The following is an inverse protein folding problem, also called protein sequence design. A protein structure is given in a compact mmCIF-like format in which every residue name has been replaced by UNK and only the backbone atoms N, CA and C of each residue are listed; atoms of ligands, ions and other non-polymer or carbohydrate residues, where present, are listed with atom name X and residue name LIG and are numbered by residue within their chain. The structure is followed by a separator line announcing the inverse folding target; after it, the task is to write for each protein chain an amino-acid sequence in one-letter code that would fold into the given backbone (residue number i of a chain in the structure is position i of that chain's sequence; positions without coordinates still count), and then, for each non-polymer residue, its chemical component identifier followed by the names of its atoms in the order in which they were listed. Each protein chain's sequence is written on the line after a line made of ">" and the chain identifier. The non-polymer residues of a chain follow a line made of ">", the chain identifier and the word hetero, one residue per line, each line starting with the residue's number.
data_IF_652999817725
#
_entry.id   IF_652999817725
#
_cell.length_a   1.000
_cell.length_b   1.000
_cell.length_c   1.000
_cell.angle_alpha   90.00
_cell.angle_beta   90.00
_cell.angle_gamma   90.00
#
_symmetry.space_group_name_H-M   'P 1'
#
loop_
_entity.id
_entity.type
_entity.pdbx_description
1 polymer ?
#
# COMPACT_ATOMS: atom_id res chain seq x y z
N UNK A 1 38.75 -48.31 25.74
CA UNK A 1 38.10 -47.39 25.36
C UNK A 1 38.96 -46.38 24.44
N UNK A 2 40.32 -46.46 24.07
CA UNK A 2 40.57 -45.92 22.88
C UNK A 2 40.23 -46.16 22.01
N UNK A 3 40.21 -47.21 21.31
CA UNK A 3 39.27 -48.31 20.28
C UNK A 3 38.23 -47.49 19.36
N UNK A 4 37.29 -47.08 20.31
CA UNK A 4 35.85 -46.83 20.22
C UNK A 4 36.02 -44.96 20.35
N UNK A 5 36.77 -44.39 21.05
CA UNK A 5 36.76 -43.05 20.70
C UNK A 5 37.46 -42.98 18.97
N UNK A 6 38.38 -43.38 18.79
CA UNK A 6 38.97 -43.17 17.19
C UNK A 6 37.96 -43.43 16.03
N UNK A 7 36.97 -45.14 16.53
CA UNK A 7 36.04 -45.11 15.54
C UNK A 7 34.99 -43.78 15.87
N UNK A 8 34.26 -43.78 16.47
CA UNK A 8 33.69 -42.49 16.49
C UNK A 8 34.30 -41.09 16.04
N UNK A 9 35.26 -40.83 16.07
CA UNK A 9 36.26 -40.03 15.16
C UNK A 9 36.20 -40.14 14.00
N UNK A 10 36.24 -41.15 13.23
CA UNK A 10 36.73 -41.78 12.07
C UNK A 10 34.90 -41.70 11.39
N UNK A 11 33.89 -42.13 12.19
CA UNK A 11 32.25 -42.13 11.91
C UNK A 11 31.89 -40.39 11.17
N UNK A 12 32.30 -39.48 12.35
CA UNK A 12 32.34 -37.90 12.58
C UNK A 12 32.66 -37.29 10.88
N UNK A 13 34.10 -38.15 11.12
CA UNK A 13 34.31 -37.40 9.44
C UNK A 13 34.44 -37.74 8.45
N UNK A 14 33.51 -39.21 8.23
CA UNK A 14 32.98 -39.72 7.37
C UNK A 14 31.38 -39.12 6.96
N UNK A 15 30.52 -38.35 7.90
CA UNK A 15 29.83 -38.06 7.60
C UNK A 15 29.64 -36.70 6.99
N UNK A 16 30.66 -36.00 6.67
CA UNK A 16 31.03 -34.50 6.69
C UNK A 16 30.44 -34.27 4.95
N UNK A 17 29.20 -34.67 4.52
CA UNK A 17 28.96 -34.00 3.18
C UNK A 17 29.41 -32.55 2.80
N UNK A 18 29.88 -31.84 1.81
CA UNK A 18 29.73 -30.56 1.77
C UNK A 18 28.51 -29.63 1.92
N UNK A 19 28.45 -29.17 3.02
CA UNK A 19 27.59 -28.06 2.98
C UNK A 19 27.70 -27.18 2.26
N UNK A 20 27.48 -27.10 0.99
CA UNK A 20 26.86 -25.64 0.47
C UNK A 20 26.53 -24.66 1.49
N UNK A 21 27.00 -23.42 1.43
CA UNK A 21 26.51 -21.98 2.38
C UNK A 21 24.72 -21.94 1.51
N UNK A 22 24.01 -22.00 2.23
CA UNK A 22 22.70 -21.39 2.06
C UNK A 22 23.05 -20.43 1.05
N UNK A 23 22.66 -19.75 0.13
CA UNK A 23 23.02 -18.56 -0.69
C UNK A 23 21.52 -18.18 0.14
N UNK A 24 21.76 -17.12 0.88
CA UNK A 24 20.45 -16.70 1.26
C UNK A 24 19.99 -15.32 0.43
N UNK A 25 19.38 -15.31 0.02
CA UNK A 25 18.20 -14.61 -1.11
C UNK A 25 18.43 -13.57 -0.44
N UNK A 26 19.05 -11.96 -1.30
CA UNK A 26 19.04 -10.88 -0.74
C UNK A 26 17.90 -10.44 -0.86
N UNK A 27 16.77 -11.03 -1.11
CA UNK A 27 15.39 -10.21 -1.28
C UNK A 27 14.52 -10.23 -0.53
N UNK A 28 15.14 -10.28 0.77
CA UNK A 28 14.47 -10.38 2.04
C UNK A 28 13.81 -8.90 2.99
N UNK A 29 13.57 -8.56 1.85
CA UNK A 29 12.74 -7.02 2.40
C UNK A 29 11.51 -6.79 2.54
N UNK A 30 10.48 -6.99 3.51
CA UNK A 30 9.36 -7.33 3.98
C UNK A 30 8.46 -6.02 3.01
N UNK A 31 8.71 -4.98 2.65
CA UNK A 31 8.06 -3.74 2.27
C UNK A 31 8.36 -3.92 0.58
N UNK A 32 8.33 -4.90 0.06
CA UNK A 32 8.24 -5.17 -1.43
C UNK A 32 7.25 -4.42 -2.54
N UNK A 33 7.47 -3.43 -2.28
CA UNK A 33 6.70 -2.49 -3.48
C UNK A 33 7.74 -3.09 -4.98
N UNK A 34 6.80 -3.35 -5.85
CA UNK A 34 7.66 -3.97 -6.98
C UNK A 34 8.45 -2.97 -7.92
N UNK A 35 7.46 -1.55 -7.72
CA UNK A 35 7.80 -0.39 -8.22
C UNK A 35 8.90 0.33 -7.32
N UNK A 36 9.43 -0.10 -5.84
CA UNK A 36 10.25 1.27 -5.64
C UNK A 36 11.69 0.65 -5.93
N UNK A 37 12.12 -0.47 -6.19
CA UNK A 37 13.20 -1.12 -6.93
C UNK A 37 13.94 -0.59 -7.88
N UNK A 38 12.83 -0.40 -8.74
CA UNK A 38 12.87 0.75 -9.95
C UNK A 38 12.95 1.71 -10.43
N UNK A 39 11.93 2.84 -9.63
CA UNK A 39 12.16 3.89 -8.86
C UNK A 39 13.45 4.48 -8.01
N UNK A 40 14.28 3.80 -7.54
CA UNK A 40 15.44 3.82 -6.94
C UNK A 40 16.57 4.38 -7.51
N UNK A 41 16.38 3.39 -8.99
CA UNK A 41 17.40 3.34 -9.83
C UNK A 41 18.36 4.70 -10.19
N UNK A 42 19.54 4.89 -9.80
CA UNK A 42 20.16 5.86 -10.40
C UNK A 42 20.13 6.43 -11.90
N UNK A 43 19.56 7.66 -12.04
CA UNK A 43 19.11 8.27 -13.20
C UNK A 43 17.34 8.07 -13.59
N UNK A 44 16.43 7.54 -12.88
CA UNK A 44 15.04 8.42 -12.59
C UNK A 44 14.79 9.75 -12.39
N UNK A 45 14.03 10.24 -12.85
CA UNK A 45 13.84 11.59 -12.79
C UNK A 45 12.32 11.82 -11.76
N UNK A 46 12.38 10.99 -10.77
CA UNK A 46 11.21 10.72 -9.93
C UNK A 46 11.40 11.04 -8.52
N UNK A 47 10.50 11.67 -7.84
CA UNK A 47 10.56 12.19 -6.25
C UNK A 47 9.98 11.04 -5.73
N UNK A 48 10.93 9.84 -5.20
CA UNK A 48 10.73 8.91 -3.89
C UNK A 48 10.25 9.29 -2.83
N UNK A 49 10.28 10.57 -2.94
CA UNK A 49 10.08 11.03 -1.31
C UNK A 49 8.57 11.95 -1.35
N UNK A 50 7.59 11.78 -2.01
CA UNK A 50 6.52 12.22 -2.26
C UNK A 50 5.36 11.37 -3.03
N UNK A 51 4.34 10.55 -1.97
CA UNK A 51 3.56 10.08 -2.40
C UNK A 51 1.99 10.23 -2.61
N UNK A 52 1.01 10.63 -3.58
CA UNK A 52 1.25 9.35 -4.34
C UNK A 52 2.12 9.73 -5.47
N UNK A 53 2.56 8.39 -6.73
CA UNK A 53 3.26 8.99 -7.89
C UNK A 53 2.29 8.89 -8.77
N UNK A 54 2.83 10.04 -9.81
CA UNK A 54 1.84 10.30 -11.16
C UNK A 54 2.17 8.99 -12.20
N UNK A 55 1.43 8.16 -12.31
CA UNK A 55 1.58 6.96 -13.21
C UNK A 55 1.79 7.00 -14.41
N UNK A 56 1.84 7.71 -15.30
CA UNK A 56 1.67 8.53 -16.73
C UNK A 56 3.04 8.59 -16.72
N UNK A 57 3.80 9.19 -15.55
CA UNK A 57 4.97 9.07 -15.84
C UNK A 57 5.49 8.01 -15.51
N UNK A 58 5.66 7.02 -14.76
CA UNK A 58 6.16 5.65 -14.27
C UNK A 58 5.85 5.15 -15.36
N UNK A 59 4.49 4.99 -16.04
CA UNK A 59 4.24 3.94 -17.56
C UNK A 59 5.31 4.41 -18.79
N UNK A 60 5.63 5.87 -18.40
CA UNK A 60 6.59 5.90 -19.43
C UNK A 60 7.86 5.65 -19.54
N UNK A 61 8.49 5.29 -18.54
CA UNK A 61 10.01 4.56 -18.06
C UNK A 61 9.34 2.93 -17.39
N UNK A 62 8.80 2.61 -16.68
CA UNK A 62 8.86 1.12 -16.40
C UNK A 62 6.96 0.34 -17.10
N UNK A 63 7.29 -0.86 -17.58
CA UNK A 63 6.10 -1.39 -17.71
C UNK A 63 5.66 -1.71 -16.67
N UNK A 64 5.10 -1.01 -15.77
CA UNK A 64 3.73 -1.17 -14.34
C UNK A 64 3.20 -2.87 -14.33
N UNK A 65 2.78 -3.03 -15.39
CA UNK A 65 1.41 -4.25 -15.57
C UNK A 65 2.44 -5.33 -15.70
N UNK A 66 4.07 -5.38 -16.20
CA UNK A 66 4.96 -6.45 -16.10
C UNK A 66 4.97 -6.50 -14.49
N UNK A 67 5.94 -5.62 -13.80
CA UNK A 67 6.22 -5.44 -12.21
C UNK A 67 5.37 -6.02 -11.34
N UNK A 68 3.78 -5.79 -11.60
CA UNK A 68 2.77 -6.24 -11.17
C UNK A 68 2.03 -7.37 -10.82
N UNK A 69 2.41 -7.71 -12.54
CA UNK A 69 2.07 -9.70 -12.77
C UNK A 69 2.97 -10.59 -12.65
N UNK A 70 3.87 -9.74 -12.33
CA UNK A 70 5.27 -10.82 -12.41
C UNK A 70 4.88 -11.96 -11.54
N UNK A 71 5.37 -13.15 -11.77
CA UNK A 71 4.63 -14.44 -11.48
C UNK A 71 3.43 -14.49 -11.13
N UNK A 72 2.35 -13.99 -11.30
CA UNK A 72 0.82 -14.51 -11.14
C UNK A 72 0.26 -14.82 -12.24
N UNK A 73 -0.54 -15.94 -11.76
CA UNK A 73 -1.35 -16.66 -13.06
C UNK A 73 -2.59 -15.70 -12.98
N UNK A 74 -2.53 -14.91 -14.77
CA UNK A 74 -3.81 -14.13 -15.07
C UNK A 74 -4.76 -15.19 -15.95
N UNK A 75 -5.71 -15.83 -15.35
CA UNK A 75 -6.81 -16.48 -15.96
C UNK A 75 -7.30 -15.91 -17.21
N UNK A 76 -7.29 -16.34 -18.60
CA UNK A 76 -8.14 -15.59 -19.60
C UNK A 76 -9.43 -16.11 -19.87
N UNK A 77 -10.11 -15.44 -20.42
CA UNK A 77 -11.16 -15.69 -21.11
C UNK A 77 -12.41 -15.26 -20.45
N UNK A 78 -14.08 -15.79 -20.31
CA UNK A 78 -14.97 -15.27 -19.38
C UNK A 78 -14.95 -15.67 -18.02
N UNK A 79 -14.54 -14.82 -16.95
CA UNK A 79 -13.83 -15.16 -15.77
C UNK A 79 -14.99 -14.51 -14.75
N UNK A 80 -15.62 -16.11 -14.29
CA UNK A 80 -16.70 -16.09 -13.21
C UNK A 80 -16.78 -15.28 -12.63
N UNK A 81 -17.44 -14.97 -11.12
CA UNK A 81 -17.80 -13.41 -10.23
C UNK A 81 -16.66 -13.34 -9.53
N UNK A 82 -16.11 -15.08 -9.07
CA UNK A 82 -15.19 -15.03 -7.78
C UNK A 82 -13.73 -14.62 -8.44
N UNK A 83 -13.65 -14.92 -9.49
CA UNK A 83 -12.15 -15.08 -10.11
C UNK A 83 -12.12 -13.32 -10.90
N UNK A 84 -13.12 -12.82 -11.05
CA UNK A 84 -13.08 -11.37 -11.35
C UNK A 84 -12.73 -10.67 -10.03
N UNK A 85 -13.53 -10.85 -9.15
CA UNK A 85 -12.97 -10.09 -7.34
C UNK A 85 -11.42 -10.26 -7.43
N UNK A 86 -11.02 -11.30 -7.93
CA UNK A 86 -9.42 -11.68 -7.17
C UNK A 86 -8.37 -11.49 -8.33
N UNK A 87 -8.51 -11.38 -9.59
CA UNK A 87 -7.94 -11.33 -10.71
C UNK A 87 -8.47 -10.45 -11.80
N UNK A 88 -9.40 -9.81 -11.72
CA UNK A 88 -9.72 -8.35 -12.62
C UNK A 88 -10.63 -7.32 -12.01
N UNK A 89 -11.07 -6.47 -12.69
CA UNK A 89 -11.66 -5.34 -12.19
C UNK A 89 -13.47 -6.01 -11.79
N UNK A 90 -13.60 -6.04 -10.99
CA UNK A 90 -15.03 -6.58 -10.81
C UNK A 90 -16.25 -5.39 -11.03
N UNK A 91 -15.85 -4.54 -11.69
CA UNK A 91 -17.19 -3.76 -12.61
C UNK A 91 -16.10 -2.72 -13.84
N UNK A 92 -16.43 -2.99 -14.74
CA UNK A 92 -15.16 -2.25 -15.70
C UNK A 92 -16.01 -2.03 -17.27
N UNK A 93 -15.77 -0.17 -17.00
CA UNK A 93 -16.69 0.12 -18.30
C UNK A 93 -15.55 1.17 -19.19
N UNK A 94 -14.74 -0.01 -20.07
CA UNK A 94 -13.53 1.15 -20.86
C UNK A 94 -14.41 1.52 -22.23
N UNK A 95 -14.36 2.82 -22.71
CA UNK A 95 -14.38 3.62 -24.16
C UNK A 95 -12.88 3.98 -23.76
N UNK A 96 -13.43 4.92 -25.22
CA UNK A 96 -12.39 5.80 -26.07
C UNK A 96 -12.31 6.73 -24.81
N UNK A 97 -13.24 7.48 -24.36
CA UNK A 97 -13.55 8.82 -24.15
C UNK A 97 -13.93 8.75 -22.19
N UNK A 98 -14.06 7.13 -21.73
CA UNK A 98 -14.48 7.54 -20.99
C UNK A 98 -14.15 6.17 -20.02
N UNK A 99 -13.60 5.56 -19.18
CA UNK A 99 -13.07 4.64 -18.39
C UNK A 99 -13.76 4.93 -17.10
N UNK A 100 -14.15 3.91 -16.29
CA UNK A 100 -14.80 3.64 -14.77
C UNK A 100 -14.87 2.15 -14.44
N UNK A 101 -13.94 2.38 -13.55
CA UNK A 101 -13.63 0.95 -12.31
C UNK A 101 -14.32 0.71 -11.24
N UNK A 102 -14.98 -0.19 -10.75
CA UNK A 102 -15.17 -0.25 -9.71
C UNK A 102 -15.18 -1.64 -8.58
N UNK A 103 -14.74 -1.72 -7.63
CA UNK A 103 -13.89 -3.11 -7.24
C UNK A 103 -13.94 -2.86 -5.98
N UNK A 104 -14.17 -3.90 -5.03
CA UNK A 104 -14.41 -3.80 -3.87
C UNK A 104 -13.18 -3.55 -3.46
N UNK A 105 -13.19 -3.27 -1.89
CA UNK A 105 -12.00 -3.69 -0.87
C UNK A 105 -12.31 -4.33 0.15
N UNK A 106 -11.13 -5.48 0.45
CA UNK A 106 -11.07 -6.07 1.40
C UNK A 106 -9.31 -6.05 2.20
N UNK A 107 -9.58 -5.72 3.71
CA UNK A 107 -7.97 -5.93 4.11
C UNK A 107 -8.45 -7.35 5.60
N UNK A 108 -8.47 -8.30 5.60
CA UNK A 108 -8.59 -9.28 6.52
C UNK A 108 -6.72 -9.39 7.24
N UNK A 109 -6.71 -8.88 8.71
CA UNK A 109 -5.49 -9.81 9.59
C UNK A 109 -5.86 -10.10 10.70
N UNK A 110 -5.26 -11.30 11.32
CA UNK A 110 -5.53 -11.59 12.61
C UNK A 110 -3.89 -12.13 13.12
N UNK A 111 -3.79 -11.87 14.31
CA UNK A 111 -2.28 -11.40 15.19
C UNK A 111 -2.46 -11.77 16.89
N UNK A 112 -1.82 -11.82 17.62
CA UNK A 112 -1.73 -11.87 18.95
C UNK A 112 -0.95 -11.17 19.32
N UNK A 113 -1.00 -10.41 20.59
CA UNK A 113 -0.57 -9.83 21.71
C UNK A 113 0.45 -10.48 22.62
N UNK A 114 1.42 -10.24 22.20
CA UNK A 114 2.45 -10.77 23.18
C UNK A 114 2.57 -10.89 24.97
N UNK A 115 2.21 -9.57 25.49
CA UNK A 115 2.23 -9.07 26.84
C UNK A 115 1.17 -10.02 27.52
N UNK A 116 -0.09 -9.90 26.72
CA UNK A 116 -1.49 -10.29 27.55
C UNK A 116 -2.18 -11.79 26.72
N UNK A 117 -1.29 -11.91 25.74
CA UNK A 117 -1.86 -13.09 24.75
C UNK A 117 -3.55 -12.67 24.03
N UNK A 118 -3.16 -11.15 24.09
CA UNK A 118 -4.95 -10.89 23.35
C UNK A 118 -4.97 -10.76 21.93
N UNK A 119 -6.00 -12.06 21.49
CA UNK A 119 -6.14 -11.81 20.16
C UNK A 119 -6.59 -10.81 19.19
N UNK A 120 -5.76 -10.45 18.28
CA UNK A 120 -5.94 -9.41 17.86
C UNK A 120 -7.15 -9.41 15.99
N UNK A 121 -7.75 -8.78 15.59
CA UNK A 121 -8.51 -8.68 14.85
C UNK A 121 -8.56 -7.75 13.76
N UNK A 122 -8.44 -7.23 12.15
CA UNK A 122 -9.06 -6.04 11.62
C UNK A 122 -9.28 -6.75 10.49
N UNK A 123 -11.11 -6.60 10.15
CA UNK A 123 -12.04 -6.54 9.32
C UNK A 123 -11.90 -5.49 8.51
N UNK A 124 -11.65 -5.03 7.91
CA UNK A 124 -11.96 -3.61 6.37
C UNK A 124 -12.55 -4.37 5.41
N UNK A 125 -13.52 -3.54 4.87
CA UNK A 125 -14.64 -3.96 3.53
C UNK A 125 -14.74 -2.31 3.04
N UNK A 126 -15.07 -2.43 2.11
CA UNK A 126 -15.07 -0.96 1.15
C UNK A 126 -14.99 -1.25 -0.08
N UNK A 127 -15.50 -0.15 -1.01
CA UNK A 127 -15.48 -0.09 -2.74
C UNK A 127 -14.55 1.03 -2.71
N UNK A 128 -13.96 0.95 -4.16
CA UNK A 128 -13.46 2.24 -4.67
C UNK A 128 -13.89 2.13 -5.98
N UNK A 129 -14.23 3.49 -6.55
CA UNK A 129 -14.16 4.04 -8.00
C UNK A 129 -13.30 4.77 -8.52
N UNK A 130 -12.37 4.53 -9.69
CA UNK A 130 -11.93 5.64 -10.14
C UNK A 130 -12.44 5.56 -12.05
N UNK A 131 -11.66 6.45 -12.08
CA UNK A 131 -11.78 6.67 -13.83
C UNK A 131 -11.36 7.78 -14.61
N UNK A 132 -11.07 7.52 -15.83
CA UNK A 132 -10.40 9.01 -16.45
C UNK A 132 -12.12 9.58 -17.52
N UNK A 133 -11.85 10.28 -17.98
CA UNK A 133 -12.52 11.39 -18.60
C UNK A 133 -12.01 11.96 -19.38
N UNK A 134 -11.46 11.65 -21.15
CA UNK A 134 -10.81 11.75 -21.89
C UNK A 134 -9.44 11.37 -21.28
N UNK A 135 -8.78 12.54 -21.80
CA UNK A 135 -7.28 12.08 -21.44
C UNK A 135 -6.69 13.48 -20.65
N UNK A 136 -7.58 14.24 -19.99
CA UNK A 136 -7.35 15.36 -18.73
C UNK A 136 -7.65 15.06 -17.56
N UNK A 137 -8.82 14.26 -17.01
CA UNK A 137 -9.45 14.01 -16.24
C UNK A 137 -9.24 12.83 -15.27
N UNK A 138 -9.07 12.84 -14.18
CA UNK A 138 -9.12 11.25 -13.60
C UNK A 138 -9.86 11.86 -12.25
N UNK A 139 -10.60 10.40 -11.48
CA UNK A 139 -11.03 10.94 -10.38
C UNK A 139 -11.10 9.47 -9.89
N UNK A 140 -10.96 9.49 -8.38
CA UNK A 140 -10.93 8.32 -7.56
C UNK A 140 -11.75 8.81 -5.96
N UNK A 141 -12.05 7.70 -5.73
CA UNK A 141 -13.09 7.85 -4.55
C UNK A 141 -13.08 5.89 -3.93
N UNK A 142 -13.18 6.48 -2.35
CA UNK A 142 -12.91 5.06 -1.96
C UNK A 142 -13.63 5.25 -0.65
N UNK A 143 -14.62 4.38 0.01
CA UNK A 143 -15.33 4.51 1.24
C UNK A 143 -14.69 3.20 1.93
N UNK A 144 -14.62 3.09 3.02
CA UNK A 144 -13.99 1.71 3.82
C UNK A 144 -14.59 2.05 4.82
N UNK A 145 -15.02 0.97 5.64
CA UNK A 145 -15.62 0.32 7.19
C UNK A 145 -14.79 -0.76 8.00
N UNK A 146 -14.24 -0.60 8.80
CA UNK A 146 -12.42 -1.41 9.37
C UNK A 146 -13.75 -1.59 10.61
N UNK A 147 -13.66 -2.78 11.20
CA UNK A 147 -13.88 -3.16 12.73
C UNK A 147 -12.76 -4.00 13.08
N UNK A 148 -12.21 -3.58 14.14
CA UNK A 148 -10.40 -4.43 14.83
C UNK A 148 -10.42 -4.26 16.04
N UNK A 149 -10.27 -5.18 16.59
CA UNK A 149 -9.47 -5.45 18.35
C UNK A 149 -7.98 -5.59 18.01
N UNK A 150 -7.53 -3.99 19.06
CA UNK A 150 -6.27 -3.60 18.85
C UNK A 150 -5.95 -4.91 19.76
N UNK A 151 -4.18 -4.34 19.44
CA UNK A 151 -2.88 -4.36 20.68
C UNK A 151 -3.40 -3.08 21.30
N UNK A 152 -2.42 -3.72 23.04
CA UNK A 152 -3.04 -2.70 24.06
C UNK A 152 -2.59 -1.39 23.99
N UNK A 153 -1.69 -1.26 23.56
CA UNK A 153 -1.00 0.02 23.24
C UNK A 153 -1.66 0.99 21.92
N UNK A 154 -2.38 0.30 21.02
CA UNK A 154 -3.63 1.22 20.48
C UNK A 154 -4.91 1.42 21.17
N UNK A 155 -5.09 0.16 21.80
CA UNK A 155 -6.31 0.26 22.27
C UNK A 155 -6.46 1.31 23.15
N UNK A 156 -5.61 1.63 24.31
CA UNK A 156 -5.55 2.36 25.28
C UNK A 156 -5.08 4.12 24.51
N UNK A 157 -4.79 4.24 23.57
CA UNK A 157 -4.81 5.45 22.36
C UNK A 157 -6.30 5.91 22.36
N UNK A 158 -6.35 4.62 21.82
CA UNK A 158 -8.27 4.85 20.99
C UNK A 158 -8.81 5.39 21.92
N UNK A 159 -9.46 4.23 23.66
CA UNK A 159 -9.72 4.92 24.24
C UNK A 159 -10.08 6.13 25.24
N UNK A 160 -8.42 6.33 25.21
CA UNK A 160 -8.38 7.98 25.81
C UNK A 160 -9.27 9.13 24.58
N UNK A 161 -8.21 8.91 23.98
CA UNK A 161 -8.00 9.66 22.31
C UNK A 161 -10.15 9.60 21.46
N UNK A 162 -10.25 8.67 21.42
CA UNK A 162 -11.73 8.66 20.98
C UNK A 162 -11.69 8.61 19.35
N UNK A 163 -9.98 8.29 19.01
CA UNK A 163 -9.57 8.50 17.38
C UNK A 163 -9.09 7.11 17.39
N UNK A 164 -9.28 6.53 16.13
CA UNK A 164 -7.86 5.39 15.48
C UNK A 164 -7.06 6.44 14.87
N UNK A 165 -5.25 5.85 15.53
CA UNK A 165 -4.20 6.68 14.94
C UNK A 165 -4.33 6.56 12.78
N UNK A 166 -3.84 7.54 12.65
CA UNK A 166 -4.45 7.27 10.72
C UNK A 166 -5.82 7.40 10.26
N UNK A 167 -6.69 7.11 11.54
CA UNK A 167 -7.95 7.04 11.00
C UNK A 167 -8.66 7.88 11.81
N UNK A 168 -10.34 7.33 11.51
CA UNK A 168 -11.48 8.20 11.72
C UNK A 168 -11.86 8.29 13.57
N UNK A 169 -12.79 8.53 14.19
CA UNK A 169 -13.13 8.50 15.25
C UNK A 169 -13.39 6.77 15.69
N UNK A 170 -13.07 6.59 16.58
CA UNK A 170 -13.40 5.58 17.33
C UNK A 170 -14.84 5.06 17.35
N UNK A 171 -16.09 4.06 17.02
CA UNK A 171 -16.82 4.04 18.30
C UNK A 171 -16.81 2.11 18.65
N UNK A 172 -17.32 2.13 19.66
CA UNK A 172 -17.26 0.48 20.91
C UNK A 172 -18.30 -0.25 19.46
N UNK A 173 -17.62 -1.50 19.43
CA UNK A 173 -18.35 -2.93 18.18
C UNK A 173 -17.90 -3.73 19.17
N UNK A 174 -19.52 -4.53 19.80
CA UNK A 174 -19.06 -5.88 20.62
C UNK A 174 -18.42 -5.41 22.32
N UNK A 175 -17.64 -6.77 22.28
CA UNK A 175 -17.28 -6.16 23.95
C UNK A 175 -15.75 -5.55 23.93
N UNK A 176 -14.99 -5.85 23.12
CA UNK A 176 -13.61 -4.97 22.87
C UNK A 176 -12.86 -4.92 21.45
N UNK A 177 -13.76 -4.33 20.51
CA UNK A 177 -13.55 -4.66 19.36
C UNK A 177 -14.09 -2.69 18.88
N UNK A 178 -13.41 -1.91 17.99
CA UNK A 178 -13.63 -0.71 17.36
C UNK A 178 -13.75 -0.33 16.20
N UNK A 179 -14.84 -0.06 15.85
CA UNK A 179 -15.50 0.32 14.19
C UNK A 179 -14.93 1.71 14.16
N UNK A 180 -14.34 2.05 12.67
CA UNK A 180 -14.46 2.86 12.08
C UNK A 180 -14.31 3.24 10.81
N UNK A 181 -14.83 4.60 10.24
CA UNK A 181 -15.03 4.41 8.78
C UNK A 181 -13.91 5.33 8.37
N UNK A 182 -13.44 6.07 7.03
CA UNK A 182 -12.73 6.64 6.33
C UNK A 182 -13.31 6.67 5.04
N UNK A 183 -13.60 7.60 4.00
CA UNK A 183 -13.53 8.22 3.07
C UNK A 183 -12.64 8.88 2.60
N UNK A 184 -11.74 8.33 1.40
CA UNK A 184 -11.01 9.55 0.33
C UNK A 184 -11.63 9.45 -1.02
N UNK A 185 -10.84 10.38 -1.27
CA UNK A 185 -11.14 10.34 -2.47
C UNK A 185 -10.79 12.08 -3.64
N UNK A 186 -10.80 12.12 -5.10
CA UNK A 186 -10.19 13.27 -5.69
C UNK A 186 -10.41 13.37 -7.15
N UNK A 187 -10.32 14.74 -7.31
CA UNK A 187 -10.49 14.49 -8.95
C UNK A 187 -9.28 15.21 -9.43
N UNK A 188 -8.39 14.68 -10.48
CA UNK A 188 -7.30 15.15 -10.54
C UNK A 188 -7.17 16.08 -12.27
N UNK A 189 -7.18 16.88 -12.45
CA UNK A 189 -7.45 17.95 -14.15
C UNK A 189 -5.64 17.71 -14.66
N UNK A 190 -5.33 17.49 -15.77
CA UNK A 190 -3.83 17.50 -16.50
C UNK A 190 -3.96 18.09 -17.81
N UNK A 191 -4.30 19.55 -17.60
CA UNK A 191 -4.03 20.33 -18.72
C UNK A 191 -3.30 20.45 -19.59
N UNK A 192 -1.92 19.73 -19.83
CA UNK A 192 -0.68 19.57 -20.17
C UNK A 192 0.15 18.66 -19.33
N UNK A 193 0.89 17.57 -19.88
CA UNK A 193 2.07 16.66 -19.60
C UNK A 193 2.53 16.57 -18.30
N UNK A 194 2.76 17.95 -18.50
CA UNK A 194 4.24 18.28 -17.57
C UNK A 194 2.48 19.16 -16.17
N UNK A 195 2.00 19.49 -16.10
CA UNK A 195 1.19 20.34 -14.83
C UNK A 195 0.05 19.16 -14.65
N UNK A 196 -0.47 19.20 -13.35
CA UNK A 196 -1.39 18.54 -12.68
C UNK A 196 -1.94 19.12 -11.61
N UNK A 197 -3.71 19.40 -11.29
CA UNK A 197 -4.24 20.09 -10.53
C UNK A 197 -5.01 18.96 -9.74
N UNK A 198 -4.73 18.96 -8.45
CA UNK A 198 -5.38 17.63 -7.61
C UNK A 198 -6.52 18.35 -5.94
N UNK A 199 -7.33 18.05 -6.59
CA UNK A 199 -8.51 18.64 -5.55
C UNK A 199 -9.52 17.45 -4.87
N UNK A 200 -9.48 16.64 -3.30
CA UNK A 200 -9.73 16.09 -2.86
C UNK A 200 -9.50 16.04 -1.87
N UNK A 201 -9.86 15.07 -1.04
CA UNK A 201 -9.80 14.76 0.62
C UNK A 201 -8.85 13.11 0.53
N UNK A 202 -8.07 13.78 1.43
CA UNK A 202 -7.14 12.39 1.93
C UNK A 202 -5.80 12.36 2.42
N UNK A 203 -4.78 11.18 2.44
CA UNK A 203 -3.78 11.59 3.49
C UNK A 203 -2.59 12.02 2.51
N UNK A 204 -1.38 13.01 2.92
CA UNK A 204 -0.08 13.51 1.93
C UNK A 204 1.01 12.46 2.61
N UNK A 205 2.01 12.07 2.48
CA UNK A 205 3.19 11.20 3.09
C UNK A 205 4.40 12.37 2.09
N UNK A 206 5.21 12.92 3.21
CA UNK A 206 6.32 13.05 2.40
C UNK A 206 7.41 12.82 3.21
N UNK A 207 8.13 11.63 2.56
CA UNK A 207 9.35 11.21 3.03
C UNK A 207 9.66 10.05 2.34
N UNK A 208 10.81 9.50 2.31
CA UNK A 208 11.61 8.58 2.18
C UNK A 208 11.84 6.96 3.01
N UNK A 209 11.68 7.27 4.02
CA UNK A 209 11.47 6.06 4.81
C UNK A 209 9.88 5.62 5.89
N UNK A 210 10.34 4.75 6.54
CA UNK A 210 8.51 4.34 7.09
C UNK A 210 8.04 5.45 8.01
N UNK A 211 8.48 6.44 8.72
CA UNK A 211 8.56 7.69 9.29
C UNK A 211 8.97 8.79 8.20
N UNK A 212 7.74 9.69 8.69
CA UNK A 212 8.26 11.25 8.08
C UNK A 212 7.95 12.01 9.42
N UNK A 213 9.17 13.12 8.91
CA UNK A 213 9.21 14.14 10.25
C UNK A 213 8.67 15.19 9.67
N UNK A 214 8.19 15.45 8.19
CA UNK A 214 7.58 16.63 8.00
C UNK A 214 6.16 16.37 7.49
N UNK A 215 5.74 15.44 7.01
CA UNK A 215 4.06 15.57 6.95
C UNK A 215 3.76 13.64 6.66
N UNK A 216 3.56 13.02 7.51
CA UNK A 216 2.92 11.36 8.26
C UNK A 216 1.69 11.57 7.83
N UNK A 217 1.36 10.31 7.35
CA UNK A 217 0.18 9.70 7.37
C UNK A 217 -1.16 9.16 8.37
N UNK A 218 -0.52 9.74 9.95
CA UNK A 218 -0.93 9.33 11.18
C UNK A 218 -2.53 10.52 11.38
N UNK A 219 -2.19 11.29 10.42
CA UNK A 219 -3.53 12.67 10.50
C UNK A 219 -4.79 11.85 9.96
N UNK A 220 -5.96 12.26 10.11
CA UNK A 220 -7.20 11.87 9.28
C UNK A 220 -6.86 12.56 8.12
N UNK A 221 -7.54 12.34 6.97
CA UNK A 221 -8.19 12.24 5.60
C UNK A 221 -8.44 14.22 5.81
N UNK A 222 -7.50 14.80 4.77
CA UNK A 222 -8.25 16.08 4.87
C UNK A 222 -8.47 16.62 3.71
N UNK A 223 -9.32 18.01 3.82
CA UNK A 223 -9.34 18.52 2.25
C UNK A 223 -7.71 18.99 1.94
N UNK A 224 -7.93 18.95 0.68
CA UNK A 224 -6.36 20.05 -0.25
C UNK A 224 -6.69 19.85 -1.52
N UNK A 225 -5.87 20.94 -2.00
CA UNK A 225 -5.35 21.57 -3.02
C UNK A 225 -3.81 20.92 -3.72
N UNK A 226 -3.40 20.21 -4.33
CA UNK A 226 -2.00 20.24 -4.81
C UNK A 226 -1.96 20.37 -6.41
N UNK A 227 -1.05 21.03 -6.07
CA UNK A 227 -0.47 21.95 -7.72
C UNK A 227 0.84 20.58 -7.85
N UNK A 228 1.28 19.89 -9.06
CA UNK A 228 2.22 19.02 -9.13
C UNK A 228 2.58 19.85 -10.74
N UNK A 229 3.90 20.09 -11.19
CA UNK A 229 4.90 20.45 -12.20
C UNK A 229 5.93 19.94 -12.64
N UNK A 230 5.63 18.93 -13.68
CA UNK A 230 7.38 18.35 -13.80
C UNK A 230 8.19 19.05 -14.76
N UNK A 231 9.12 19.48 -14.64
CA UNK A 231 10.48 19.55 -15.49
C UNK A 231 11.59 19.23 -15.58
N UNK A 232 11.31 17.91 -16.36
CA UNK A 232 12.51 17.34 -16.61
C UNK A 232 13.09 16.78 -15.61
N UNK A 233 13.95 17.68 -15.12
CA UNK A 233 14.58 17.97 -13.77
C UNK A 233 14.28 18.21 -12.63
N UNK A 234 13.26 19.24 -12.14
CA UNK A 234 12.69 19.40 -11.10
C UNK A 234 11.38 19.29 -11.05
N UNK A 235 10.82 19.01 -9.95
CA UNK A 235 9.26 18.84 -10.27
C UNK A 235 9.28 19.46 -8.72
N UNK A 236 8.27 20.78 -8.60
CA UNK A 236 7.05 21.46 -7.66
C UNK A 236 6.13 20.87 -7.48
N UNK A 237 5.95 20.41 -6.15
CA UNK A 237 4.72 20.04 -5.70
C UNK A 237 4.07 21.35 -4.62
N UNK A 238 3.31 21.20 -4.78
CA UNK A 238 2.41 22.32 -3.72
C UNK A 238 1.97 21.79 -3.33
N UNK A 239 1.43 21.46 -1.92
CA UNK A 239 -0.04 21.37 -1.65
C UNK A 239 -0.17 22.04 -0.51
N UNK A 240 -1.55 22.69 -0.58
CA UNK A 240 -2.30 23.89 0.20
C UNK A 240 -3.34 22.84 1.02
N UNK A 241 -3.26 22.56 2.23
CA UNK A 241 -3.29 22.08 3.24
C UNK A 241 -4.43 23.25 4.02
N UNK A 242 -5.88 22.85 4.31
CA UNK A 242 -6.31 23.55 5.47
C UNK A 242 -6.97 22.70 6.70
N UNK A 243 -5.88 22.63 7.16
CA UNK A 243 -5.98 22.01 8.21
C UNK A 243 -7.11 22.97 9.21
N UNK A 244 -8.21 22.80 9.72
CA UNK A 244 -8.78 23.72 10.75
C UNK A 244 -8.38 22.36 11.75
N UNK A 245 -7.67 22.89 12.44
CA UNK A 245 -7.07 22.45 13.81
C UNK A 245 -8.00 22.40 14.74
#
# INVERSE_FOLDING_TARGET
>A
MKLIYTLVMVAIIMHMHPLSAQEISHYNNTYFNPLEREIYRPGTHIHTSVRSFNMDALNTMLNVDSLLKDGLATPSGDLNFWQRIFHDDLLAWENKDVSIKINPLFNFSIGNEMNEGKGTWNNTRGVFIEGTLGNKFYFYTDFVENQSVFPNYIDDFVEQRKVVPGQGKSKSYGNNAHDYAQSTGFISFNPEKWFNIQLGQGKHFIGDGHRSLLLSDNSFSYPYLKFSADFNKFIIMLCGLNTVI
#
